data_IF_980067810139
#
_entry.id   IF_980067810139
#
_cell.length_a   1.000
_cell.length_b   1.000
_cell.length_c   1.000
_cell.angle_alpha   90.00
_cell.angle_beta   90.00
_cell.angle_gamma   90.00
#
_symmetry.space_group_name_H-M   'P 1'
#
loop_
_entity.id
_entity.type
_entity.pdbx_description
1 polymer ?
#
# COMPACT_ATOMS: atom_id res chain seq x y z
N UNK A 1 5.66 -53.73 -15.52
CA UNK A 1 4.98 -52.63 -16.12
C UNK A 1 5.43 -51.35 -15.74
N UNK A 2 6.09 -50.20 -16.51
CA UNK A 2 5.87 -49.07 -15.98
C UNK A 2 5.31 -48.51 -16.32
N UNK A 3 4.55 -47.49 -15.40
CA UNK A 3 3.60 -46.73 -15.66
C UNK A 3 4.50 -45.25 -15.66
N UNK A 4 4.00 -44.82 -16.91
CA UNK A 4 4.50 -43.08 -16.91
C UNK A 4 3.50 -42.25 -16.19
N UNK A 5 4.48 -41.40 -15.69
CA UNK A 5 3.91 -40.49 -15.39
C UNK A 5 3.50 -39.16 -16.15
N UNK A 6 2.89 -38.70 -16.64
CA UNK A 6 2.29 -37.48 -17.83
C UNK A 6 2.50 -36.26 -17.01
N UNK A 7 3.91 -35.71 -17.08
CA UNK A 7 3.71 -34.34 -16.50
C UNK A 7 2.51 -33.51 -17.66
N UNK A 8 1.46 -32.69 -16.50
CA UNK A 8 0.72 -31.70 -16.94
C UNK A 8 1.19 -30.67 -17.38
N UNK A 9 1.18 -29.53 -18.50
CA UNK A 9 1.63 -28.32 -18.46
C UNK A 9 1.15 -27.36 -17.65
N UNK A 10 2.31 -26.67 -16.79
CA UNK A 10 1.94 -25.49 -16.11
C UNK A 10 1.71 -24.67 -17.09
N UNK A 11 0.19 -24.08 -16.84
CA UNK A 11 -0.77 -23.16 -17.60
C UNK A 11 0.11 -21.52 -16.67
N UNK A 12 1.06 -21.01 -17.71
CA UNK A 12 1.05 -19.76 -17.17
C UNK A 12 -0.12 -19.02 -17.29
N UNK A 13 -0.76 -18.32 -16.17
CA UNK A 13 -1.60 -17.29 -16.09
C UNK A 13 -1.12 -16.27 -16.76
N UNK A 14 -1.47 -15.35 -17.60
CA UNK A 14 -1.47 -13.56 -17.60
C UNK A 14 -1.18 -13.23 -16.31
N UNK A 15 0.10 -12.39 -15.94
CA UNK A 15 -0.15 -11.51 -14.81
C UNK A 15 -1.10 -10.53 -14.64
N UNK A 16 -2.11 -10.60 -13.53
CA UNK A 16 -3.32 -9.87 -13.45
C UNK A 16 -3.20 -8.55 -13.83
N UNK A 17 -4.03 -7.46 -14.27
CA UNK A 17 -3.84 -6.05 -14.73
C UNK A 17 -3.31 -5.47 -13.21
N UNK A 18 -2.55 -4.21 -13.30
CA UNK A 18 -2.24 -3.18 -12.64
C UNK A 18 -3.35 -1.81 -12.01
N UNK A 19 -4.04 -2.13 -11.30
CA UNK A 19 -5.46 -1.38 -11.91
C UNK A 19 -5.50 -0.26 -10.73
N UNK A 20 -5.88 1.15 -11.76
CA UNK A 20 -6.11 2.56 -10.68
C UNK A 20 -6.88 2.13 -9.56
N UNK A 21 -6.86 2.84 -8.38
CA UNK A 21 -7.85 2.39 -7.29
C UNK A 21 -7.82 3.93 -6.50
N UNK A 22 -9.11 4.30 -6.61
CA UNK A 22 -9.34 6.06 -6.38
C UNK A 22 -9.17 5.89 -4.58
N UNK A 23 -8.21 6.69 -4.20
CA UNK A 23 -7.81 6.69 -2.90
C UNK A 23 -8.28 8.45 -2.55
N UNK A 24 -8.98 8.13 -1.51
CA UNK A 24 -9.25 9.98 -0.73
C UNK A 24 -8.68 9.84 0.57
N UNK A 25 -7.60 10.52 0.83
CA UNK A 25 -6.92 10.57 1.99
C UNK A 25 -6.44 12.15 2.66
N UNK A 26 -6.92 11.72 3.97
CA UNK A 26 -6.97 13.23 5.27
C UNK A 26 -5.97 12.91 6.01
N UNK A 27 -4.95 13.87 5.91
CA UNK A 27 -3.91 14.29 7.21
C UNK A 27 -4.33 13.97 8.37
N UNK A 28 -3.40 13.22 9.37
CA UNK A 28 -3.54 13.10 10.50
C UNK A 28 -3.15 14.28 11.48
N UNK A 29 -3.20 15.41 11.97
CA UNK A 29 -2.16 16.40 12.79
C UNK A 29 -1.73 16.28 13.53
N UNK A 30 -2.33 15.56 14.21
CA UNK A 30 -2.35 15.22 15.63
C UNK A 30 -2.40 13.85 16.22
N UNK A 31 -1.47 13.64 17.02
CA UNK A 31 -1.22 12.11 17.09
C UNK A 31 -1.96 11.49 18.67
N UNK A 32 -2.02 12.26 19.81
CA UNK A 32 -2.86 12.52 20.67
C UNK A 32 -4.04 13.66 20.38
N UNK A 33 -5.21 12.76 20.58
CA UNK A 33 -6.41 13.69 20.19
C UNK A 33 -6.56 14.58 21.43
N UNK A 34 -6.81 16.03 20.76
CA UNK A 34 -6.73 16.84 21.75
C UNK A 34 -5.91 17.93 22.29
N UNK A 35 -4.53 17.19 21.90
CA UNK A 35 -3.35 17.64 22.32
C UNK A 35 -1.94 18.11 21.42
N UNK A 36 -1.63 18.86 21.18
CA UNK A 36 -0.56 19.67 20.22
C UNK A 36 0.79 18.63 20.34
N UNK A 37 1.08 18.18 21.75
CA UNK A 37 2.30 17.09 21.83
C UNK A 37 2.35 16.27 20.44
N UNK A 38 3.60 16.85 19.91
CA UNK A 38 4.75 15.79 18.98
C UNK A 38 5.65 15.60 19.41
N UNK A 39 6.20 15.04 20.36
CA UNK A 39 7.31 14.68 20.92
C UNK A 39 6.55 12.89 22.22
N UNK A 40 6.78 11.59 21.77
CA UNK A 40 6.49 10.54 22.36
C UNK A 40 7.74 9.72 22.68
N UNK A 41 8.18 10.10 23.65
CA UNK A 41 9.58 9.51 24.00
C UNK A 41 10.78 9.99 23.01
N UNK A 42 11.67 9.12 22.50
CA UNK A 42 12.47 9.15 21.41
C UNK A 42 12.22 9.34 20.43
N UNK A 43 10.63 9.46 19.55
CA UNK A 43 9.69 9.60 18.54
C UNK A 43 9.35 11.01 18.75
N UNK A 44 9.00 11.50 17.30
CA UNK A 44 8.28 12.60 17.04
C UNK A 44 7.29 11.92 15.87
N UNK A 45 6.50 12.76 16.31
CA UNK A 45 4.80 12.41 15.15
C UNK A 45 4.81 13.62 14.24
N UNK A 46 5.44 12.74 12.94
CA UNK A 46 5.70 13.53 11.45
C UNK A 46 4.68 13.83 11.40
N UNK A 47 3.13 13.42 11.58
CA UNK A 47 2.09 13.33 10.57
C UNK A 47 1.43 11.90 10.10
N UNK A 48 0.04 11.70 9.67
CA UNK A 48 -0.01 10.25 9.43
C UNK A 48 -1.47 10.43 8.68
N UNK A 49 -1.78 9.40 7.70
CA UNK A 49 -2.79 9.64 6.64
C UNK A 49 -4.27 8.38 7.02
N UNK A 50 -5.90 9.13 7.33
CA UNK A 50 -6.47 8.29 7.02
C UNK A 50 -6.87 8.17 5.92
N UNK A 51 -6.89 6.82 5.27
CA UNK A 51 -7.62 6.66 3.73
C UNK A 51 -8.29 5.78 3.74
N UNK A 52 -9.19 6.03 2.36
CA UNK A 52 -10.36 5.35 2.42
C UNK A 52 -10.46 5.45 0.62
N UNK A 53 -11.25 4.35 0.01
CA UNK A 53 -11.82 4.10 -1.07
C UNK A 53 -12.65 3.53 -1.46
N UNK A 54 -14.31 3.72 -2.46
CA UNK A 54 -15.20 3.01 -2.65
C UNK A 54 -14.92 1.80 -3.16
N UNK A 55 -13.54 1.69 -3.62
CA UNK A 55 -12.80 -0.07 -4.21
C UNK A 55 -13.05 -1.43 -3.26
N UNK A 56 -13.52 -2.14 -3.44
CA UNK A 56 -13.38 -3.89 -2.75
C UNK A 56 -12.35 -3.85 -2.16
N UNK A 57 -11.54 -4.01 -3.59
CA UNK A 57 -10.05 -4.41 -2.79
C UNK A 57 -9.28 -3.34 -2.03
N UNK A 58 -9.62 -2.59 -1.77
CA UNK A 58 -8.59 -1.34 -1.03
C UNK A 58 -8.89 -1.59 0.41
N UNK A 59 -8.09 -1.95 1.20
CA UNK A 59 -7.70 -2.58 2.74
C UNK A 59 -6.87 -3.36 2.93
N UNK A 60 -7.10 -4.04 4.28
CA UNK A 60 -6.01 -5.04 4.70
C UNK A 60 -4.31 -4.72 4.19
N UNK A 61 -3.85 -4.02 4.13
CA UNK A 61 -2.52 -3.24 3.90
C UNK A 61 -1.97 -3.59 5.11
N UNK A 62 -0.81 -4.54 4.96
CA UNK A 62 -0.51 -5.20 5.86
C UNK A 62 1.48 -5.10 6.05
N UNK A 63 2.08 -4.53 4.90
CA UNK A 63 3.22 -4.26 4.58
C UNK A 63 3.82 -2.96 3.70
N UNK A 64 4.39 -2.28 3.82
CA UNK A 64 5.15 -1.54 2.53
C UNK A 64 6.65 -1.28 3.08
N UNK A 65 7.45 -1.25 1.33
CA UNK A 65 8.43 -0.13 1.63
C UNK A 65 8.84 0.67 0.51
N UNK A 66 9.63 1.89 0.91
CA UNK A 66 9.91 2.67 -0.39
C UNK A 66 10.65 1.94 -1.07
N UNK A 67 10.02 2.44 -2.54
CA UNK A 67 11.32 2.51 -3.70
C UNK A 67 11.90 3.03 -3.70
N UNK A 68 11.42 4.69 -3.50
CA UNK A 68 12.79 6.32 -3.71
C UNK A 68 12.09 6.56 -2.23
N UNK A 69 13.09 6.52 -1.45
CA UNK A 69 13.41 7.46 0.02
C UNK A 69 12.21 8.43 0.27
N UNK A 70 11.09 8.44 0.79
CA UNK A 70 10.10 9.15 1.40
C UNK A 70 9.19 9.53 0.19
N UNK A 71 9.00 9.03 -1.20
CA UNK A 71 7.93 9.04 -2.38
C UNK A 71 7.19 7.42 -2.86
N UNK A 72 7.97 7.21 -3.60
CA UNK A 72 7.53 6.18 -4.24
C UNK A 72 7.32 5.08 -2.96
N UNK A 73 6.35 3.60 -3.19
CA UNK A 73 6.73 2.51 -2.68
C UNK A 73 5.61 1.26 -3.18
N UNK A 74 6.30 -0.01 -2.75
CA UNK A 74 5.37 -0.68 -3.17
C UNK A 74 5.05 -1.55 -1.99
N UNK A 75 3.74 -2.46 -1.64
CA UNK A 75 3.15 -3.43 -0.45
C UNK A 75 2.44 -4.50 -0.69
N UNK A 76 2.17 -4.77 0.39
CA UNK A 76 1.40 -6.02 0.40
C UNK A 76 0.21 -5.95 1.06
N UNK A 77 -1.29 -6.63 1.01
CA UNK A 77 -2.40 -6.43 1.16
C UNK A 77 -2.31 -7.41 1.78
N UNK A 78 -2.68 -8.11 3.34
CA UNK A 78 -3.05 -9.68 3.20
C UNK A 78 -4.22 -10.10 2.27
N UNK A 79 -5.08 -9.63 2.01
CA UNK A 79 -6.23 -10.56 1.15
C UNK A 79 -5.14 -10.55 -0.79
N UNK A 80 -4.07 -10.58 -0.62
CA UNK A 80 -3.17 -11.56 -1.91
C UNK A 80 -3.27 -10.27 -3.29
N UNK A 81 -2.81 -9.01 -2.26
CA UNK A 81 -2.48 -7.87 -3.22
C UNK A 81 -1.23 -7.62 -3.49
N UNK A 82 -0.59 -7.30 -4.29
CA UNK A 82 0.50 -6.07 -4.22
C UNK A 82 -0.20 -4.64 -4.78
N UNK A 83 0.28 -3.39 -3.77
CA UNK A 83 -0.21 -2.25 -3.83
C UNK A 83 1.11 -1.34 -4.51
N UNK A 84 1.03 -0.30 -5.13
CA UNK A 84 1.60 0.67 -5.54
C UNK A 84 1.33 2.08 -5.27
N UNK A 85 2.15 3.05 -4.81
CA UNK A 85 1.57 4.41 -5.03
C UNK A 85 2.93 5.34 -4.66
N UNK A 86 2.71 7.21 -4.16
CA UNK A 86 3.53 7.63 -3.97
C UNK A 86 3.16 8.66 -2.68
N UNK A 87 3.67 8.87 -1.91
CA UNK A 87 3.60 9.87 -1.03
C UNK A 87 3.38 11.19 -1.35
N UNK A 88 2.33 11.67 -1.06
CA UNK A 88 2.78 13.21 -1.72
C UNK A 88 3.00 14.49 0.01
N UNK A 89 3.52 15.00 0.06
CA UNK A 89 4.53 15.96 0.83
C UNK A 89 3.79 16.92 1.01
N UNK A 90 4.05 18.03 1.99
CA UNK A 90 4.25 19.12 2.40
C UNK A 90 5.60 19.67 2.74
N UNK A 91 5.77 21.23 2.46
CA UNK A 91 7.17 21.87 2.04
C UNK A 91 7.83 21.37 3.92
N UNK A 92 6.98 21.25 5.03
CA UNK A 92 7.79 20.53 6.19
C UNK A 92 8.40 18.76 5.87
N UNK A 93 7.92 18.16 5.17
CA UNK A 93 7.85 17.12 4.50
C UNK A 93 6.81 15.71 5.29
N UNK A 94 6.02 16.81 5.96
CA UNK A 94 4.62 15.69 6.66
C UNK A 94 3.99 15.09 5.01
N UNK A 95 3.42 13.90 5.25
CA UNK A 95 2.44 13.03 4.41
C UNK A 95 1.21 13.92 4.48
N UNK A 96 0.51 14.53 3.09
CA UNK A 96 -0.50 15.27 2.61
C UNK A 96 -1.67 14.23 1.98
N UNK A 97 -1.50 13.39 1.63
CA UNK A 97 -1.89 12.41 0.61
C UNK A 97 -1.47 11.46 -0.03
N UNK A 98 -2.23 10.79 -0.72
CA UNK A 98 -1.55 9.46 -1.54
C UNK A 98 -1.84 9.50 -3.05
N UNK A 99 -0.80 9.42 -3.92
CA UNK A 99 -0.82 9.44 -5.38
C UNK A 99 -0.78 8.65 -6.30
N UNK A 100 -1.43 8.44 -7.24
CA UNK A 100 -1.18 6.86 -8.52
C UNK A 100 -1.08 5.81 -7.47
N UNK A 101 -2.14 5.71 -6.73
CA UNK A 101 -2.30 4.61 -6.14
C UNK A 101 -2.83 3.31 -7.21
N UNK A 102 -2.65 1.80 -6.94
CA UNK A 102 -2.85 1.06 -7.98
C UNK A 102 -2.59 -0.27 -7.27
N UNK A 103 -3.26 -1.28 -7.65
CA UNK A 103 -3.71 -2.23 -6.92
C UNK A 103 -3.51 -3.54 -8.30
N UNK A 104 -2.84 -4.91 -7.60
CA UNK A 104 -2.49 -5.96 -8.72
C UNK A 104 -2.78 -7.41 -7.51
N UNK A 105 -3.73 -7.89 -8.49
CA UNK A 105 -3.84 -9.17 -7.58
C UNK A 105 -3.32 -9.97 -7.96
N UNK A 106 -2.52 -10.97 -6.98
CA UNK A 106 -1.22 -11.74 -6.63
C UNK A 106 -2.05 -13.08 -7.60
N UNK A 107 -1.80 -13.67 -9.47
CA UNK A 107 -1.81 -14.52 -9.90
C UNK A 107 -0.82 -15.94 -10.31
N UNK A 108 -1.05 -17.17 -9.56
CA UNK A 108 0.02 -17.90 -10.00
C UNK A 108 0.48 -18.17 -11.67
#
# INVERSE_FOLDING_TARGET
>A
MLAGMASAPAGSADPAPVEPVAVSARPITEFHIGRTDKQFGQLEFVGGLEMTSPSRDFGALSAFRFLKAGSDFIGVADTGYWFFGSVARDADRRPVGIQNFRMQQMVD
#
